data_IF_965796217321
#
_entry.id   IF_965796217321
#
_cell.length_a   1.000
_cell.length_b   1.000
_cell.length_c   1.000
_cell.angle_alpha   90.00
_cell.angle_beta   90.00
_cell.angle_gamma   90.00
#
_symmetry.space_group_name_H-M   'P 1'
#
loop_
_entity.id
_entity.type
_entity.pdbx_description
1 polymer ?
#
# COMPACT_ATOMS: atom_id res chain seq x y z
N UNK A 1 2.88 -13.03 8.47
CA UNK A 1 2.51 -12.84 6.88
C UNK A 1 4.21 -13.60 6.27
N UNK A 2 4.16 -13.99 4.85
CA UNK A 2 5.35 -14.54 4.40
C UNK A 2 5.39 -14.05 2.80
N UNK A 3 6.56 -13.17 2.49
CA UNK A 3 6.81 -12.77 0.92
C UNK A 3 8.17 -13.72 0.76
N UNK A 4 8.00 -14.03 -0.54
CA UNK A 4 8.79 -14.64 -1.57
C UNK A 4 9.70 -14.09 -2.60
N UNK A 5 10.44 -14.44 -3.24
CA UNK A 5 11.47 -14.57 -4.51
C UNK A 5 10.31 -13.95 -5.40
N UNK A 6 10.28 -12.79 -6.03
CA UNK A 6 9.31 -12.85 -7.27
C UNK A 6 9.15 -13.67 -7.74
N UNK A 7 7.69 -14.35 -8.02
CA UNK A 7 8.08 -15.31 -9.02
C UNK A 7 7.73 -15.64 -10.68
N UNK A 8 7.75 -14.25 -11.12
CA UNK A 8 7.91 -14.02 -12.45
C UNK A 8 9.49 -13.54 -12.64
N UNK A 9 10.74 -14.08 -11.64
CA UNK A 9 11.96 -14.51 -11.39
C UNK A 9 12.08 -15.80 -11.41
N UNK A 10 11.54 -16.53 -10.51
CA UNK A 10 11.70 -18.23 -10.49
C UNK A 10 10.50 -18.91 -11.57
N UNK A 11 9.95 -18.34 -12.35
CA UNK A 11 9.26 -19.13 -13.16
C UNK A 11 9.84 -18.69 -14.78
N UNK A 12 10.41 -17.89 -14.86
CA UNK A 12 11.16 -17.42 -15.69
C UNK A 12 11.78 -18.22 -17.18
N UNK A 13 12.28 -19.32 -16.30
CA UNK A 13 12.32 -20.47 -17.40
C UNK A 13 11.64 -21.35 -18.00
N UNK A 14 10.47 -21.29 -17.00
CA UNK A 14 9.00 -22.27 -17.65
C UNK A 14 8.43 -21.51 -18.35
N UNK A 15 7.81 -22.61 -19.43
CA UNK A 15 7.06 -22.27 -20.45
C UNK A 15 5.21 -22.52 -20.46
N UNK A 16 4.65 -22.77 -19.29
CA UNK A 16 3.68 -22.75 -18.54
C UNK A 16 3.34 -21.26 -17.72
N UNK A 17 1.98 -21.63 -17.48
CA UNK A 17 1.31 -20.72 -16.75
C UNK A 17 1.69 -20.54 -15.04
N UNK A 18 2.16 -19.47 -15.02
CA UNK A 18 2.05 -19.32 -13.52
C UNK A 18 1.34 -19.86 -12.48
N UNK A 19 0.08 -19.56 -12.60
CA UNK A 19 -0.87 -20.15 -11.69
C UNK A 19 -0.64 -20.99 -10.62
N UNK A 20 0.07 -22.27 -11.18
CA UNK A 20 -0.24 -23.22 -10.33
C UNK A 20 0.95 -23.24 -9.06
N UNK A 21 2.14 -21.57 -9.33
CA UNK A 21 2.90 -21.55 -8.08
C UNK A 21 2.36 -20.63 -7.01
N UNK A 22 0.97 -19.76 -7.40
CA UNK A 22 -0.32 -19.43 -6.85
C UNK A 22 -0.94 -20.51 -5.82
N UNK A 23 -1.27 -21.13 -6.31
CA UNK A 23 -1.69 -22.46 -5.60
C UNK A 23 -0.52 -23.56 -4.60
N UNK A 24 0.74 -23.57 -5.23
CA UNK A 24 1.35 -23.98 -4.19
C UNK A 24 2.13 -23.08 -2.87
N UNK A 25 1.60 -21.51 -3.10
CA UNK A 25 2.17 -20.49 -2.38
C UNK A 25 0.87 -20.58 -1.22
N UNK A 26 -0.12 -20.69 -1.84
CA UNK A 26 -1.45 -20.27 -0.77
C UNK A 26 -1.80 -22.08 0.33
N UNK A 27 -1.39 -23.15 -0.82
CA UNK A 27 -1.19 -24.27 0.36
C UNK A 27 -0.30 -24.14 0.96
N UNK A 28 1.10 -23.72 0.90
CA UNK A 28 2.36 -23.36 1.61
C UNK A 28 1.76 -22.64 2.99
N UNK A 29 0.77 -20.90 2.76
CA UNK A 29 0.31 -20.39 3.64
C UNK A 29 0.07 -20.68 4.70
N UNK A 30 -1.05 -22.18 4.02
CA UNK A 30 -2.38 -22.71 5.27
C UNK A 30 -1.59 -23.97 6.13
N UNK A 31 -0.46 -24.12 5.53
CA UNK A 31 0.05 -25.63 5.99
C UNK A 31 1.62 -24.65 7.27
N UNK A 32 1.73 -23.56 7.19
CA UNK A 32 2.36 -22.49 8.33
C UNK A 32 1.45 -21.86 8.96
N UNK A 33 0.17 -21.54 8.82
CA UNK A 33 -1.04 -20.87 9.61
C UNK A 33 -0.48 -19.22 9.44
N UNK A 34 0.51 -18.93 8.31
CA UNK A 34 0.13 -17.43 8.09
C UNK A 34 -1.10 -16.60 7.21
N UNK A 35 -1.61 -15.83 7.42
CA UNK A 35 -2.74 -15.08 6.48
C UNK A 35 -2.71 -14.97 5.48
N UNK A 36 -1.34 -14.31 5.37
CA UNK A 36 -1.37 -13.63 3.73
C UNK A 36 0.11 -14.18 3.37
N UNK A 37 0.60 -14.68 2.04
CA UNK A 37 1.92 -14.96 1.65
C UNK A 37 2.06 -14.01 -0.03
N UNK A 38 2.98 -13.11 0.11
CA UNK A 38 3.42 -12.53 -1.22
C UNK A 38 4.32 -13.16 -1.89
N UNK A 39 4.54 -12.34 -2.90
CA UNK A 39 5.88 -12.45 -3.82
C UNK A 39 5.18 -12.72 -5.68
N UNK A 40 4.15 -13.14 -5.52
CA UNK A 40 3.51 -13.34 -6.69
C UNK A 40 3.78 -12.15 -7.31
N UNK A 41 4.86 -11.43 -8.40
CA UNK A 41 5.14 -10.16 -8.47
C UNK A 41 6.04 -10.34 -9.50
N UNK A 42 5.97 -9.37 -10.38
CA UNK A 42 6.75 -9.26 -11.08
C UNK A 42 7.54 -7.67 -11.17
N UNK A 43 8.69 -7.51 -11.70
CA UNK A 43 9.30 -6.38 -11.68
C UNK A 43 10.03 -5.73 -12.56
N UNK A 44 8.90 -4.88 -13.75
CA UNK A 44 8.97 -4.25 -14.82
C UNK A 44 9.63 -2.98 -14.67
N UNK A 45 10.09 -2.13 -14.08
CA UNK A 45 10.27 -0.69 -14.27
C UNK A 45 11.13 -0.37 -15.78
N UNK A 46 11.71 -1.30 -16.50
CA UNK A 46 12.90 -1.42 -17.56
C UNK A 46 12.13 -2.07 -18.77
N UNK A 47 11.01 -2.34 -18.61
CA UNK A 47 10.19 -3.13 -19.52
C UNK A 47 9.67 -4.74 -18.97
N UNK A 48 9.57 -5.77 -20.08
CA UNK A 48 8.68 -6.83 -19.73
C UNK A 48 9.46 -7.59 -20.28
N UNK A 49 9.92 -8.87 -19.78
CA UNK A 49 10.63 -10.16 -19.93
C UNK A 49 8.97 -11.17 -20.82
N UNK A 50 9.48 -12.09 -21.35
CA UNK A 50 8.30 -12.96 -21.48
C UNK A 50 7.43 -13.51 -20.26
N UNK A 51 8.45 -13.97 -19.14
CA UNK A 51 7.88 -14.47 -17.72
C UNK A 51 6.92 -13.36 -17.32
N UNK A 52 8.18 -11.94 -17.04
CA UNK A 52 6.90 -11.09 -16.82
C UNK A 52 5.15 -11.04 -17.50
N UNK A 53 5.68 -10.83 -18.76
CA UNK A 53 4.05 -10.78 -19.15
C UNK A 53 2.83 -11.72 -18.52
N UNK A 54 3.71 -13.33 -18.95
CA UNK A 54 2.94 -14.06 -18.59
C UNK A 54 2.42 -14.82 -17.14
N UNK A 55 3.38 -13.79 -16.51
CA UNK A 55 3.03 -14.12 -14.64
C UNK A 55 1.77 -12.61 -14.89
N UNK A 56 1.88 -11.31 -15.22
CA UNK A 56 0.92 -10.52 -15.12
C UNK A 56 -0.47 -10.79 -15.70
N UNK A 57 -0.52 -10.88 -16.34
CA UNK A 57 -1.90 -11.60 -17.29
C UNK A 57 -2.29 -12.87 -16.44
N UNK A 58 -1.93 -13.64 -15.33
CA UNK A 58 -1.95 -14.71 -15.02
C UNK A 58 -2.90 -14.07 -13.43
N UNK A 59 -2.58 -13.09 -12.75
CA UNK A 59 -2.74 -12.35 -11.74
C UNK A 59 -4.54 -12.49 -11.19
N UNK A 60 -5.13 -12.36 -12.05
CA UNK A 60 -6.76 -12.24 -12.00
C UNK A 60 -6.60 -13.61 -11.51
N UNK A 61 -6.87 -14.53 -12.42
CA UNK A 61 -6.83 -15.92 -11.75
C UNK A 61 -6.42 -16.41 -10.53
N UNK A 62 -4.89 -16.56 -10.51
CA UNK A 62 -4.17 -16.78 -9.34
C UNK A 62 -5.09 -16.10 -8.39
N UNK A 63 -5.28 -14.98 -7.63
CA UNK A 63 -6.01 -13.84 -6.75
C UNK A 63 -7.25 -14.41 -6.60
N UNK A 64 -8.05 -14.81 -7.95
CA UNK A 64 -9.23 -15.17 -7.62
C UNK A 64 -9.45 -16.84 -7.39
N UNK A 65 -8.63 -17.87 -7.76
CA UNK A 65 -8.56 -19.16 -7.03
C UNK A 65 -7.99 -19.36 -6.17
N UNK A 66 -7.38 -18.53 -5.30
CA UNK A 66 -6.54 -18.37 -4.04
C UNK A 66 -6.82 -17.84 -2.74
N UNK A 67 -6.91 -18.26 -1.59
CA UNK A 67 -7.61 -17.33 -0.62
C UNK A 67 -5.79 -16.09 0.10
N UNK A 68 -4.99 -16.61 0.25
CA UNK A 68 -3.94 -16.21 1.06
C UNK A 68 -2.52 -15.22 0.47
N UNK A 69 -2.89 -15.84 -1.19
CA UNK A 69 -1.85 -15.28 -2.11
C UNK A 69 -2.19 -14.35 -2.34
N UNK A 70 -1.13 -13.20 -2.33
CA UNK A 70 -0.86 -11.24 -2.34
C UNK A 70 -0.13 -11.26 -3.86
N UNK A 71 0.16 -10.27 -4.66
CA UNK A 71 0.87 -9.95 -6.00
C UNK A 71 0.68 -8.27 -5.79
N UNK A 72 1.91 -8.03 -6.48
CA UNK A 72 2.19 -6.77 -7.00
C UNK A 72 3.35 -6.77 -8.14
N UNK A 73 2.75 -5.59 -9.10
CA UNK A 73 3.75 -5.30 -9.88
C UNK A 73 4.48 -3.89 -9.71
N UNK A 74 5.90 -3.93 -9.51
CA UNK A 74 6.69 -2.65 -9.35
C UNK A 74 6.83 -2.35 -11.20
N UNK A 75 6.29 -0.92 -11.73
CA UNK A 75 6.02 -0.51 -12.62
C UNK A 75 6.84 0.86 -13.38
N UNK A 76 7.71 0.95 -12.39
CA UNK A 76 8.78 2.21 -12.18
C UNK A 76 9.38 2.57 -11.02
N UNK A 77 10.41 3.04 -11.50
CA UNK A 77 11.33 3.89 -10.31
C UNK A 77 12.03 5.42 -10.89
N UNK A 78 12.76 6.03 -9.96
CA UNK A 78 12.91 7.25 -9.63
C UNK A 78 14.45 6.92 -10.86
N UNK A 79 15.19 5.81 -10.67
CA UNK A 79 16.03 5.64 -11.70
C UNK A 79 16.25 5.45 -12.94
N UNK A 80 15.17 4.69 -13.07
CA UNK A 80 14.41 4.04 -14.56
C UNK A 80 13.48 4.76 -15.66
N UNK A 81 12.73 5.46 -14.58
CA UNK A 81 11.29 6.00 -15.07
C UNK A 81 10.20 5.31 -14.99
N UNK A 82 9.19 5.18 -15.72
CA UNK A 82 7.84 4.71 -15.37
C UNK A 82 7.74 3.69 -17.06
N UNK A 83 7.33 2.37 -17.15
CA UNK A 83 7.49 1.48 -18.06
C UNK A 83 5.42 1.71 -17.94
N UNK A 84 5.04 2.93 -18.64
CA UNK A 84 3.49 3.05 -19.36
C UNK A 84 2.67 2.41 -19.85
N UNK A 85 3.39 1.29 -20.66
CA UNK A 85 2.63 0.15 -21.07
C UNK A 85 2.56 -0.81 -19.83
N UNK A 86 3.07 -1.21 -18.82
CA UNK A 86 2.86 -1.89 -17.53
C UNK A 86 2.14 -0.77 -16.76
N UNK A 87 1.67 0.62 -16.76
CA UNK A 87 0.51 1.25 -16.05
C UNK A 87 -0.94 1.09 -16.97
N UNK A 88 -0.90 0.75 -18.48
CA UNK A 88 -2.03 0.59 -19.07
C UNK A 88 -2.39 -1.08 -19.18
N UNK A 89 -1.57 -1.82 -18.84
CA UNK A 89 -1.74 -3.33 -18.66
C UNK A 89 -2.38 -3.64 -17.54
N UNK A 90 -2.12 -2.91 -16.31
CA UNK A 90 -2.23 -2.61 -14.87
C UNK A 90 -3.67 -2.39 -14.83
N UNK A 91 -4.03 -1.69 -15.33
CA UNK A 91 -5.27 -0.73 -15.32
C UNK A 91 -6.35 -2.17 -16.06
N UNK A 92 -6.28 -2.87 -16.78
CA UNK A 92 -7.17 -3.95 -17.10
C UNK A 92 -6.89 -4.66 -16.32
N UNK A 93 -6.10 -5.23 -15.71
CA UNK A 93 -5.72 -6.55 -14.75
C UNK A 93 -6.43 -5.97 -12.91
N UNK A 94 -6.30 -5.29 -12.49
CA UNK A 94 -7.01 -4.56 -11.50
C UNK A 94 -8.39 -4.76 -11.61
N UNK A 95 -9.02 -4.51 -12.95
CA UNK A 95 -10.27 -4.55 -13.16
C UNK A 95 -10.99 -5.72 -13.37
N UNK A 96 -10.48 -6.40 -13.56
CA UNK A 96 -9.94 -8.28 -13.92
C UNK A 96 -10.48 -9.09 -12.77
N UNK A 97 -9.65 -8.41 -11.99
CA UNK A 97 -9.15 -9.19 -10.40
C UNK A 97 -10.85 -8.86 -10.20
N UNK A 98 -11.46 -7.69 -9.97
CA UNK A 98 -12.35 -7.38 -9.25
C UNK A 98 -13.77 -7.95 -9.92
N UNK A 99 -13.87 -7.81 -11.68
CA UNK A 99 -14.56 -8.41 -12.03
C UNK A 99 -14.66 -10.29 -11.44
N UNK A 100 -13.32 -10.55 -11.43
CA UNK A 100 -13.59 -12.49 -11.23
C UNK A 100 -13.76 -12.63 -9.72
N UNK A 101 -13.72 -11.63 -9.03
CA UNK A 101 -14.31 -11.65 -7.65
C UNK A 101 -15.34 -10.97 -6.90
N UNK A 102 -16.24 -10.62 -7.88
CA UNK A 102 -17.02 -9.55 -7.37
C UNK A 102 -18.36 -10.97 -6.24
N UNK A 103 -18.67 -12.25 -6.08
CA UNK A 103 -19.25 -12.99 -5.06
C UNK A 103 -18.45 -12.53 -3.79
N UNK A 104 -16.82 -12.42 -3.81
CA UNK A 104 -16.57 -11.98 -2.28
C UNK A 104 -15.94 -10.33 -2.56
N UNK A 105 -16.84 -9.78 -2.69
CA UNK A 105 -16.51 -8.40 -2.78
C UNK A 105 -15.58 -7.58 -3.83
N UNK A 106 -15.16 -8.04 -4.40
CA UNK A 106 -14.43 -7.86 -5.29
C UNK A 106 -12.66 -7.75 -4.47
N UNK A 107 -12.84 -8.84 -3.91
CA UNK A 107 -11.67 -8.70 -2.41
C UNK A 107 -10.32 -9.27 -3.28
N UNK A 108 -10.30 -9.92 -4.67
CA UNK A 108 -9.12 -9.75 -5.94
C UNK A 108 -8.25 -9.04 -5.63
N UNK A 109 -8.96 -7.40 -6.29
CA UNK A 109 -8.58 -6.32 -6.45
C UNK A 109 -7.97 -5.68 -5.13
N UNK A 110 -8.16 -6.29 -3.79
CA UNK A 110 -7.78 -5.82 -2.52
C UNK A 110 -6.26 -6.60 -2.27
N UNK A 111 -5.81 -7.92 -2.97
CA UNK A 111 -4.92 -8.69 -2.43
C UNK A 111 -3.79 -7.57 -3.69
N UNK A 112 -3.79 -7.41 -4.58
CA UNK A 112 -3.28 -6.55 -5.66
C UNK A 112 -2.46 -5.16 -5.44
N UNK A 113 -1.22 -5.04 -5.69
CA UNK A 113 -0.90 -3.46 -5.40
C UNK A 113 0.74 -3.14 -6.39
N UNK A 114 0.08 -1.93 -7.10
CA UNK A 114 1.10 -1.56 -8.12
C UNK A 114 2.08 -0.84 -7.57
N UNK A 115 3.21 -0.68 -7.95
CA UNK A 115 4.05 0.07 -7.41
C UNK A 115 4.86 1.05 -7.77
N UNK A 116 5.72 1.99 -7.42
CA UNK A 116 6.97 2.77 -8.34
C UNK A 116 7.81 2.43 -7.09
N UNK A 117 9.12 2.20 -7.07
CA UNK A 117 9.52 2.48 -6.20
C UNK A 117 9.90 1.18 -4.96
N UNK A 118 9.05 0.47 -5.52
CA UNK A 118 9.30 -0.82 -4.72
C UNK A 118 10.08 -1.09 -3.34
N UNK A 119 10.16 -1.44 -2.21
CA UNK A 119 11.25 -1.91 -1.17
C UNK A 119 11.22 -3.04 -1.19
N UNK A 120 11.98 -3.84 -0.76
CA UNK A 120 12.42 -4.78 -1.21
C UNK A 120 12.48 -6.14 0.25
N UNK A 121 12.45 -5.06 1.51
CA UNK A 121 12.29 -4.92 2.80
C UNK A 121 10.68 -5.03 3.72
N UNK A 122 9.97 -4.87 3.24
CA UNK A 122 8.23 -4.34 3.10
C UNK A 122 7.63 -5.56 3.81
N UNK A 123 7.49 -5.49 4.92
CA UNK A 123 6.69 -6.38 6.27
C UNK A 123 5.19 -5.57 5.98
N UNK A 124 4.71 -4.69 5.86
CA UNK A 124 3.04 -4.24 6.09
C UNK A 124 2.24 -4.35 4.44
N UNK A 125 2.44 -3.97 3.28
CA UNK A 125 1.97 -4.36 2.06
C UNK A 125 1.74 -5.87 1.74
N UNK A 126 0.23 -5.75 1.81
CA UNK A 126 -0.04 -7.11 0.99
C UNK A 126 0.75 -7.89 -0.52
N UNK A 127 1.02 -6.79 -0.90
CA UNK A 127 2.11 -6.87 -2.34
C UNK A 127 3.54 -6.82 -2.27
N UNK A 128 3.90 -6.89 -0.63
CA UNK A 128 5.45 -7.36 -0.43
C UNK A 128 6.01 -8.27 -1.09
N UNK A 129 7.37 -8.46 -1.30
CA UNK A 129 7.70 -9.54 -1.71
C UNK A 129 8.87 -9.60 -1.37
N UNK A 130 10.34 -10.94 -1.35
CA UNK A 130 11.27 -10.95 -0.92
C UNK A 130 12.24 -10.44 -1.90
N UNK A 131 13.09 -9.31 -1.70
CA UNK A 131 14.23 -8.86 -2.97
C UNK A 131 15.21 -9.56 -3.23
N UNK A 132 15.45 -10.05 -4.38
CA UNK A 132 17.03 -10.42 -5.25
C UNK A 132 18.19 -10.24 -4.06
N UNK A 133 18.19 -8.97 -3.68
CA UNK A 133 19.50 -8.31 -3.07
C UNK A 133 19.18 -9.09 -1.16
N UNK A 134 18.26 -9.57 -1.06
CA UNK A 134 18.32 -9.84 0.26
C UNK A 134 18.82 -11.15 1.02
N UNK A 135 19.29 -11.59 1.90
CA UNK A 135 19.61 -13.11 2.18
C UNK A 135 18.45 -14.28 1.79
N UNK A 136 19.25 -15.41 1.97
CA UNK A 136 17.87 -16.31 1.74
C UNK A 136 16.90 -16.70 2.80
N UNK A 137 17.00 -16.28 3.65
CA UNK A 137 15.81 -15.91 5.04
C UNK A 137 16.13 -14.90 5.58
N UNK A 138 15.30 -13.89 5.94
CA UNK A 138 15.05 -12.51 7.09
C UNK A 138 13.90 -12.78 7.94
N UNK A 139 14.29 -12.19 9.04
CA UNK A 139 12.40 -11.64 9.67
C UNK A 139 13.03 -10.16 9.93
N UNK A 140 12.42 -9.33 9.02
CA UNK A 140 11.47 -7.75 9.30
C UNK A 140 10.40 -7.46 10.02
N UNK A 141 10.53 -6.67 10.79
CA UNK A 141 9.25 -6.28 12.15
C UNK A 141 8.53 -4.87 11.76
N UNK A 142 7.52 -5.37 11.66
CA UNK A 142 6.47 -4.22 11.34
C UNK A 142 5.61 -3.96 12.31
N UNK A 143 6.21 -2.63 12.68
CA UNK A 143 4.96 -2.14 13.88
C UNK A 143 4.03 -0.91 13.51
N UNK A 144 3.09 -1.08 14.33
CA UNK A 144 2.29 0.05 14.04
C UNK A 144 1.85 0.98 15.35
N UNK A 145 1.24 1.96 15.20
CA UNK A 145 0.76 2.91 16.88
C UNK A 145 -0.02 3.95 16.01
N UNK A 146 -0.62 3.89 15.26
CA UNK A 146 -1.41 5.04 15.17
C UNK A 146 -2.20 5.71 16.56
N UNK A 147 -3.10 4.72 17.28
CA UNK A 147 -4.04 4.96 18.77
C UNK A 147 -2.72 5.50 19.66
N UNK A 148 -1.67 4.75 19.43
CA UNK A 148 -0.53 5.66 20.70
C UNK A 148 0.22 6.65 20.40
N UNK A 149 0.59 7.35 18.89
CA UNK A 149 0.45 8.29 19.08
C UNK A 149 -0.45 9.50 19.24
N UNK A 150 -1.49 9.20 18.83
CA UNK A 150 -2.95 9.93 18.96
C UNK A 150 -2.71 9.86 20.76
N UNK A 151 -3.02 9.03 21.55
CA UNK A 151 -2.85 9.18 22.50
C UNK A 151 -1.93 9.81 23.25
N UNK A 152 -0.68 10.00 22.77
CA UNK A 152 0.60 10.53 23.06
C UNK A 152 0.20 12.03 23.27
N UNK A 153 -0.53 12.31 21.89
CA UNK A 153 -0.57 13.92 21.59
C UNK A 153 -1.96 14.46 22.09
N UNK A 154 -2.75 13.80 23.02
CA UNK A 154 -4.15 14.09 23.70
C UNK A 154 -3.42 14.34 25.12
N UNK A 155 -1.96 14.02 25.52
CA UNK A 155 -2.29 14.81 27.06
C UNK A 155 -1.40 15.68 26.69
N UNK A 156 -1.66 16.47 25.67
CA UNK A 156 -0.81 17.82 25.23
C UNK A 156 -1.77 18.77 24.31
N UNK A 157 -2.94 19.19 24.86
CA UNK A 157 -3.95 19.62 24.35
C UNK A 157 -3.65 21.15 23.96
N UNK A 158 -2.99 21.31 24.32
CA UNK A 158 -2.41 23.04 24.22
C UNK A 158 -0.86 23.52 23.38
N UNK A 159 -0.66 22.09 23.11
CA UNK A 159 0.86 21.83 22.22
C UNK A 159 0.69 22.87 21.16
N UNK A 160 1.83 23.79 20.72
CA UNK A 160 1.73 24.81 19.84
C UNK A 160 2.64 23.56 18.30
N UNK A 161 2.74 24.23 17.28
CA UNK A 161 3.25 23.06 16.22
C UNK A 161 4.86 22.92 15.90
N UNK A 162 5.35 23.36 17.51
CA UNK A 162 6.78 23.26 17.52
C UNK A 162 6.87 22.04 18.91
N UNK A 163 6.12 21.88 19.75
CA UNK A 163 6.07 21.05 20.70
C UNK A 163 5.75 19.56 19.83
N UNK A 164 4.44 19.63 19.00
CA UNK A 164 3.51 18.61 18.35
C UNK A 164 4.88 17.24 17.73
N UNK A 165 5.77 17.90 17.12
CA UNK A 165 7.05 17.01 16.51
C UNK A 165 7.81 16.31 17.02
N UNK A 166 7.89 16.68 18.37
CA UNK A 166 8.79 16.10 19.50
C UNK A 166 8.17 15.19 20.53
N UNK A 167 6.73 15.39 20.62
CA UNK A 167 6.15 14.28 21.51
C UNK A 167 6.00 13.15 20.04
N UNK A 168 5.35 13.42 18.90
CA UNK A 168 5.44 12.56 17.79
C UNK A 168 6.47 11.29 17.74
N UNK A 169 7.86 12.66 17.56
CA UNK A 169 9.08 11.61 17.69
C UNK A 169 9.52 10.99 18.71
N UNK A 170 9.14 11.24 20.00
CA UNK A 170 9.48 10.48 21.48
C UNK A 170 8.60 8.91 21.03
N UNK A 171 7.44 9.37 20.67
CA UNK A 171 6.55 8.53 20.79
C UNK A 171 6.53 7.33 20.08
N UNK A 172 7.56 7.52 18.60
CA UNK A 172 7.95 6.56 17.58
C UNK A 172 9.33 6.18 18.16
N UNK A 173 10.27 7.03 18.61
CA UNK A 173 10.98 6.01 19.22
C UNK A 173 11.18 5.02 20.52
N UNK A 174 10.25 4.97 20.94
CA UNK A 174 9.94 3.79 21.68
C UNK A 174 8.96 2.64 21.30
N UNK A 175 8.19 3.20 20.20
CA UNK A 175 7.68 1.64 19.12
C UNK A 175 8.43 1.21 18.68
N UNK A 176 9.54 1.83 18.14
CA UNK A 176 10.88 1.13 17.69
C UNK A 176 11.32 0.47 17.97
N UNK A 177 11.67 1.07 19.49
CA UNK A 177 12.90 0.32 20.44
C UNK A 177 12.18 -0.92 20.76
N UNK A 178 10.90 -1.16 20.82
CA UNK A 178 9.93 -2.34 20.82
C UNK A 178 10.10 -3.46 19.92
N UNK A 179 9.75 -2.89 18.82
CA UNK A 179 9.92 -3.48 17.54
C UNK A 179 11.04 -4.33 17.11
N UNK A 180 12.73 -3.33 18.24
CA UNK A 180 13.82 -3.67 17.59
C UNK A 180 13.89 -4.95 18.53
N UNK A 181 14.15 -4.81 20.04
CA UNK A 181 13.48 -5.97 20.36
C UNK A 181 12.86 -7.12 20.57
N UNK A 182 11.51 -7.07 19.68
CA UNK A 182 10.85 -8.30 19.63
C UNK A 182 12.09 -9.02 18.17
N UNK A 183 12.12 -8.07 17.33
CA UNK A 183 13.26 -8.92 15.78
C UNK A 183 14.24 -9.11 16.56
N UNK A 184 15.17 -8.91 17.47
CA UNK A 184 16.45 -9.25 18.20
C UNK A 184 16.27 -11.13 18.94
N UNK A 185 15.03 -11.07 19.27
CA UNK A 185 14.33 -12.28 20.52
C UNK A 185 14.00 -13.17 19.21
N UNK A 186 13.45 -12.85 18.46
CA UNK A 186 12.79 -13.46 17.08
C UNK A 186 13.93 -14.20 16.38
N UNK A 187 14.92 -13.24 16.18
CA UNK A 187 16.27 -14.15 15.01
C UNK A 187 17.00 -14.95 16.04
N UNK A 188 17.04 -14.52 17.39
CA UNK A 188 18.20 -15.31 18.31
C UNK A 188 17.48 -16.69 18.45
N UNK A 189 16.33 -16.81 18.53
CA UNK A 189 15.60 -17.96 18.77
C UNK A 189 15.01 -18.98 17.64
N UNK A 190 14.99 -18.03 16.15
CA UNK A 190 14.60 -19.25 15.03
C UNK A 190 16.23 -19.36 14.23
N UNK A 191 17.16 -18.46 14.73
CA UNK A 191 18.48 -18.85 14.24
C UNK A 191 18.51 -18.47 12.80
N UNK A 192 17.45 -16.75 12.39
CA UNK A 192 17.04 -16.73 11.16
C UNK A 192 17.62 -14.94 10.94
N UNK A 193 18.61 -14.45 10.12
CA UNK A 193 19.32 -13.06 10.43
C UNK A 193 17.96 -11.84 10.45
N UNK A 194 18.32 -11.18 11.46
CA UNK A 194 17.24 -9.72 11.58
C UNK A 194 17.61 -8.55 10.41
N UNK A 195 16.64 -8.76 10.09
CA UNK A 195 16.66 -7.39 8.76
C UNK A 195 16.05 -5.86 9.30
N UNK A 196 15.07 -5.83 9.18
CA UNK A 196 14.95 -4.27 9.30
C UNK A 196 13.67 -4.28 10.17
N UNK A 197 13.20 -3.03 10.95
CA UNK A 197 12.10 -2.41 12.08
C UNK A 197 11.87 -1.62 10.89
N UNK A 198 10.38 -1.90 10.18
CA UNK A 198 9.57 -0.89 9.70
C UNK A 198 8.46 -0.02 10.44
N UNK A 199 8.55 1.05 10.89
CA UNK A 199 7.69 2.13 11.83
C UNK A 199 6.80 2.57 11.01
N UNK A 200 5.50 1.30 10.36
CA UNK A 200 4.30 2.39 9.85
C UNK A 200 3.31 2.88 10.58
N UNK A 201 2.80 3.76 10.36
CA UNK A 201 1.12 4.32 11.27
C UNK A 201 0.36 3.79 10.25
N UNK A 202 -0.19 2.61 10.16
CA UNK A 202 -0.82 1.50 9.59
C UNK A 202 -2.12 1.80 10.62
N UNK A 203 -3.02 2.05 9.90
CA UNK A 203 -4.23 2.21 10.73
C UNK A 203 -5.37 0.74 10.37
N UNK A 204 -5.88 0.93 11.49
CA UNK A 204 -7.01 -0.54 11.75
C UNK A 204 -8.76 0.26 12.03
N UNK A 205 -9.75 -0.40 11.60
CA UNK A 205 -10.73 -0.17 11.60
C UNK A 205 -11.27 0.16 13.44
N UNK A 206 -10.87 -0.11 13.95
CA UNK A 206 -10.31 0.32 15.53
C UNK A 206 -10.88 1.43 16.06
N UNK A 207 -11.43 1.50 17.03
CA UNK A 207 -12.11 2.71 17.68
C UNK A 207 -10.55 3.34 18.45
N UNK A 208 -10.02 4.37 17.77
CA UNK A 208 -8.92 5.14 18.30
C UNK A 208 -7.65 4.79 17.47
N UNK A 209 -7.60 3.88 16.39
CA UNK A 209 -6.56 3.76 15.65
C UNK A 209 -6.53 4.18 14.48
N UNK A 210 -6.34 5.45 14.48
CA UNK A 210 -6.85 6.25 13.14
C UNK A 210 -5.79 7.23 12.75
N UNK A 211 -4.99 7.50 11.59
CA UNK A 211 -4.25 8.29 11.17
C UNK A 211 -4.49 10.00 11.05
N UNK A 212 -6.11 9.96 10.55
CA UNK A 212 -7.32 11.14 9.96
C UNK A 212 -7.22 11.98 11.58
N UNK A 213 -7.63 10.82 12.76
CA UNK A 213 -7.61 11.78 13.70
C UNK A 213 -6.13 12.12 14.87
N UNK A 214 -5.39 11.52 14.24
CA UNK A 214 -3.96 11.93 14.73
C UNK A 214 -3.83 13.92 14.13
N UNK A 215 -4.49 13.91 12.19
CA UNK A 215 -3.91 14.72 11.56
C UNK A 215 -5.41 15.67 12.55
N UNK A 216 -6.15 15.68 12.57
CA UNK A 216 -7.11 16.10 13.82
C UNK A 216 -6.77 16.59 14.86
N UNK A 217 -6.08 15.89 15.63
CA UNK A 217 -5.87 16.31 17.14
C UNK A 217 -4.21 17.13 16.74
N UNK A 218 -3.57 17.49 15.64
CA UNK A 218 -2.49 18.32 15.04
C UNK A 218 -3.11 19.57 15.02
N UNK A 219 -4.35 19.33 14.64
CA UNK A 219 -4.86 21.05 14.63
C UNK A 219 -6.19 21.26 12.79
N UNK A 220 -6.15 20.19 12.74
CA UNK A 220 -7.16 20.35 11.60
C UNK A 220 -8.47 19.81 11.58
N UNK A 221 -9.77 20.27 11.32
CA UNK A 221 -11.18 20.83 11.70
C UNK A 221 -11.49 19.18 11.18
N UNK A 222 -11.27 18.67 10.03
CA UNK A 222 -11.39 17.34 9.54
C UNK A 222 -10.15 16.85 8.54
N UNK A 223 -9.90 16.08 8.51
CA UNK A 223 -9.15 15.29 7.96
C UNK A 223 -9.56 15.77 6.12
N UNK A 224 -8.50 15.78 5.29
CA UNK A 224 -8.95 16.21 3.56
C UNK A 224 -9.10 17.52 3.87
N UNK A 225 -9.52 18.54 4.66
CA UNK A 225 -9.53 19.79 4.53
C UNK A 225 -8.00 20.60 4.05
N UNK A 226 -8.03 22.01 3.88
CA UNK A 226 -6.44 22.69 3.71
C UNK A 226 -5.97 21.95 5.07
N UNK A 227 -4.74 22.04 4.63
CA UNK A 227 -3.90 21.99 5.95
C UNK A 227 -3.24 20.33 6.01
N UNK A 228 -4.35 19.60 5.69
CA UNK A 228 -4.04 17.83 5.43
C UNK A 228 -2.52 17.99 4.85
N UNK A 229 -2.36 18.23 4.41
CA UNK A 229 -1.03 17.50 3.23
C UNK A 229 0.15 18.62 4.12
N UNK A 230 0.03 19.10 5.14
CA UNK A 230 0.86 20.05 5.56
C UNK A 230 1.24 19.15 7.07
N UNK A 231 0.10 19.12 7.66
CA UNK A 231 0.07 18.08 9.09
C UNK A 231 0.64 16.50 8.81
N UNK A 232 0.09 16.09 7.25
CA UNK A 232 0.85 14.94 7.22
C UNK A 232 2.30 15.19 6.95
N UNK A 233 2.89 15.72 6.45
CA UNK A 233 4.28 15.62 6.16
C UNK A 233 4.92 15.95 6.99
N UNK A 234 4.53 17.07 8.25
CA UNK A 234 5.03 17.14 9.90
C UNK A 234 5.24 15.41 10.38
N UNK A 235 3.62 14.98 10.49
CA UNK A 235 3.42 13.57 10.99
C UNK A 235 4.82 12.79 10.22
N UNK A 236 4.89 12.18 9.02
CA UNK A 236 5.49 11.56 8.73
C UNK A 236 6.78 11.63 8.59
N UNK A 237 7.28 13.45 8.56
CA UNK A 237 9.13 13.62 8.94
C UNK A 237 9.44 13.43 10.30
N UNK A 238 8.41 13.53 11.57
CA UNK A 238 8.30 13.14 12.95
C UNK A 238 8.69 11.56 13.28
N UNK A 239 7.60 10.88 12.42
CA UNK A 239 7.74 9.70 12.51
C UNK A 239 9.58 9.02 12.61
N UNK A 240 9.48 9.25 10.88
CA UNK A 240 10.75 8.82 10.14
C UNK A 240 12.01 9.17 11.02
N UNK A 241 12.22 10.45 11.83
CA UNK A 241 13.25 11.05 12.85
C UNK A 241 12.95 10.31 14.06
N UNK A 242 12.37 9.76 14.83
CA UNK A 242 11.55 8.74 15.82
C UNK A 242 12.42 8.03 15.38
N UNK A 243 12.14 7.07 14.63
CA UNK A 243 12.49 5.69 14.23
C UNK A 243 13.85 5.42 14.12
N UNK A 244 14.45 6.54 12.67
CA UNK A 244 15.88 6.52 12.86
C UNK A 244 17.11 7.50 14.38
N UNK A 245 16.68 7.71 14.95
CA UNK A 245 17.30 7.84 16.42
C UNK A 245 17.29 6.33 16.78
N UNK A 246 16.35 5.73 16.89
CA UNK A 246 15.68 4.29 17.83
C UNK A 246 16.21 3.18 17.56
N UNK A 247 17.02 3.01 16.26
CA UNK A 247 17.08 1.60 16.17
C UNK A 247 18.28 2.27 14.18
N UNK A 248 19.38 1.42 14.33
CA UNK A 248 20.03 1.85 12.39
C UNK A 248 19.56 0.58 11.82
N UNK A 249 18.84 -0.22 11.89
CA UNK A 249 18.14 -1.06 11.22
C UNK A 249 16.18 -0.64 10.50
N UNK A 250 16.29 0.91 10.05
CA UNK A 250 14.90 1.19 9.95
C UNK A 250 15.38 0.88 8.45
N UNK A 251 13.70 0.62 8.09
CA UNK A 251 13.78 0.03 6.38
C UNK A 251 12.05 -0.16 6.29
N UNK A 252 11.43 -0.68 5.35
CA UNK A 252 10.25 -0.75 5.04
C UNK A 252 9.99 0.57 4.16
N UNK A 253 8.40 0.81 4.88
CA UNK A 253 7.35 2.17 4.55
C UNK A 253 7.60 3.09 5.34
N UNK A 254 8.24 2.74 6.30
CA UNK A 254 8.38 3.42 7.58
C UNK A 254 7.81 4.99 7.41
N UNK A 255 6.74 5.32 8.25
CA UNK A 255 5.97 6.36 7.89
C UNK A 255 4.43 6.35 8.64
N UNK A 256 3.35 7.59 7.78
CA UNK A 256 2.26 7.58 8.51
C UNK A 256 1.78 6.79 6.46
N UNK A 257 0.54 5.67 6.45
CA UNK A 257 -0.01 5.44 5.98
C UNK A 257 -1.58 6.19 5.99
N UNK A 258 -1.82 5.89 4.57
CA UNK A 258 -3.42 6.49 4.56
C UNK A 258 -4.48 5.48 3.80
N UNK A 259 -4.35 4.70 4.33
CA UNK A 259 -5.56 3.34 3.47
C UNK A 259 -6.89 3.64 4.09
N UNK A 260 -7.89 4.37 2.86
CA UNK A 260 -9.07 4.99 3.28
C UNK A 260 -9.94 3.72 3.66
N UNK A 261 -9.85 2.38 3.54
CA UNK A 261 -11.00 1.68 3.65
C UNK A 261 -10.79 0.76 5.16
N UNK A 262 -9.25 1.01 5.75
CA UNK A 262 -9.00 0.69 7.38
C UNK A 262 -8.55 1.55 8.72
N UNK A 263 -9.21 3.27 8.27
CA UNK A 263 -9.12 4.21 8.70
C UNK A 263 -10.55 5.01 9.00
N UNK A 264 -11.35 4.36 10.11
CA UNK A 264 -12.14 4.91 10.78
C UNK A 264 -12.53 6.86 10.44
N UNK A 265 -11.48 7.54 10.54
CA UNK A 265 -11.43 8.55 10.25
C UNK A 265 -11.15 8.97 9.15
N UNK A 266 -10.73 8.64 8.15
CA UNK A 266 -10.66 8.79 6.53
C UNK A 266 -11.76 8.36 6.16
N UNK A 267 -12.53 7.27 6.42
CA UNK A 267 -13.42 6.77 6.25
C UNK A 267 -14.97 7.84 6.45
N UNK A 268 -15.02 8.53 7.21
CA UNK A 268 -15.82 9.60 7.99
C UNK A 268 -15.40 11.23 7.14
N UNK A 269 -13.86 11.43 6.47
CA UNK A 269 -13.74 12.02 6.12
C UNK A 269 -14.16 12.44 4.64
N UNK A 270 -14.34 10.96 3.78
CA UNK A 270 -14.67 10.82 2.56
C UNK A 270 -16.26 10.83 2.77
N UNK A 271 -16.83 10.21 3.73
CA UNK A 271 -18.28 10.34 3.95
C UNK A 271 -19.16 11.49 4.01
N UNK A 272 -18.18 12.49 4.67
CA UNK A 272 -18.29 14.34 4.44
C UNK A 272 -17.93 14.97 3.35
N UNK A 273 -17.26 14.32 2.02
CA UNK A 273 -16.93 14.89 1.51
C UNK A 273 -15.67 15.91 1.26
N UNK A 274 -15.21 15.93 2.53
CA UNK A 274 -13.81 16.66 2.77
C UNK A 274 -12.63 15.58 1.84
N UNK A 275 -12.43 14.61 1.66
CA UNK A 275 -11.74 13.74 1.28
C UNK A 275 -12.00 13.20 0.02
N UNK A 276 -11.52 13.41 -1.25
CA UNK A 276 -11.58 12.92 -2.74
C UNK A 276 -10.21 12.27 -3.28
N UNK A 277 -10.15 11.66 -4.25
CA UNK A 277 -8.99 11.37 -4.85
C UNK A 277 -7.84 12.28 -5.09
N UNK A 278 -8.39 12.97 -5.70
CA UNK A 278 -7.62 14.37 -5.98
C UNK A 278 -6.46 14.91 -4.69
N UNK A 279 -7.42 14.45 -3.60
CA UNK A 279 -7.05 15.42 -2.51
C UNK A 279 -6.00 14.03 -1.86
N UNK A 280 -6.30 12.94 -1.92
CA UNK A 280 -5.34 11.40 -1.70
C UNK A 280 -4.46 11.56 -2.23
N UNK A 281 -4.55 11.59 -3.73
CA UNK A 281 -3.13 12.10 -4.47
C UNK A 281 -2.07 13.14 -4.06
N UNK A 282 -3.05 14.41 -3.63
CA UNK A 282 -1.76 15.18 -3.76
C UNK A 282 -1.00 14.91 -1.72
N UNK A 283 -1.63 13.98 -1.42
CA UNK A 283 -1.34 13.58 0.32
C UNK A 283 -0.65 12.36 0.11
N UNK A 284 -0.56 11.65 -1.09
CA UNK A 284 0.69 10.66 -1.71
C UNK A 284 1.77 11.22 -1.52
N UNK A 285 2.20 12.70 -2.14
CA UNK A 285 3.29 13.32 -2.08
C UNK A 285 4.35 13.00 -1.04
N UNK A 286 3.37 12.99 -0.37
CA UNK A 286 4.22 13.33 1.22
C UNK A 286 3.98 12.27 2.38
N UNK A 287 3.25 11.20 1.85
CA UNK A 287 3.00 10.08 3.16
C UNK A 287 3.95 9.26 2.59
N UNK A 288 4.16 7.30 3.57
CA UNK A 288 4.76 6.74 3.28
C UNK A 288 4.61 5.53 2.20
N UNK A 289 3.64 5.63 1.64
CA UNK A 289 3.01 4.63 0.87
C UNK A 289 2.14 5.05 -0.67
N UNK A 290 1.58 5.60 -0.61
CA UNK A 290 0.56 5.74 -2.02
C UNK A 290 -1.26 6.04 -1.50
N UNK A 291 -1.72 5.57 -2.65
CA UNK A 291 -3.10 5.53 -2.38
C UNK A 291 -3.63 3.62 -1.96
N UNK A 292 -4.08 3.70 -1.23
CA UNK A 292 -3.84 2.39 -0.49
C UNK A 292 -5.56 2.33 -0.16
N UNK A 293 -6.18 1.27 -0.13
CA UNK A 293 -7.53 0.59 -0.21
C UNK A 293 -8.36 1.62 -0.44
N UNK A 294 -8.71 1.70 -1.38
CA UNK A 294 -9.45 2.91 -2.24
C UNK A 294 -10.41 1.99 -3.12
N UNK A 295 -11.70 2.52 -2.55
CA UNK A 295 -13.27 2.06 -3.26
C UNK A 295 -13.52 2.94 -4.31
N UNK A 296 -13.68 2.63 -5.48
CA UNK A 296 -14.07 3.27 -6.81
C UNK A 296 -14.89 2.79 -7.26
N UNK A 297 -15.99 3.32 -8.19
CA UNK A 297 -17.27 3.22 -8.95
C UNK A 297 -16.75 1.95 -9.86
N UNK A 298 -17.40 1.09 -9.45
CA UNK A 298 -17.18 -0.83 -10.47
C UNK A 298 -17.42 -0.29 -12.09
N UNK A 299 -18.13 0.33 -12.45
CA UNK A 299 -17.84 1.20 -14.11
C UNK A 299 -17.21 2.00 -14.19
N UNK A 300 -15.87 2.59 -13.09
CA UNK A 300 -14.61 2.89 -13.81
C UNK A 300 -13.63 2.20 -14.65
N UNK A 301 -13.97 2.82 -15.91
CA UNK A 301 -12.96 2.38 -17.30
C UNK A 301 -11.55 1.96 -16.42
N UNK A 302 -11.03 0.92 -17.08
CA UNK A 302 -9.82 0.31 -17.03
C UNK A 302 -8.68 1.38 -17.45
N UNK A 303 -8.92 2.15 -18.58
CA UNK A 303 -7.61 3.34 -18.88
C UNK A 303 -8.06 4.53 -17.71
N UNK A 304 -9.18 4.74 -17.07
CA UNK A 304 -9.16 5.50 -16.10
C UNK A 304 -8.19 4.47 -14.67
N UNK A 305 -8.05 3.89 -14.23
CA UNK A 305 -7.61 3.09 -13.27
C UNK A 305 -6.28 3.08 -14.01
N UNK A 306 -5.54 3.05 -15.14
CA UNK A 306 -3.88 3.07 -15.70
C UNK A 306 -3.81 4.77 -15.45
N UNK A 307 -4.63 5.53 -15.70
CA UNK A 307 -4.04 7.19 -15.45
C UNK A 307 -4.07 7.32 -13.79
N UNK A 308 -4.66 6.89 -13.18
CA UNK A 308 -4.26 6.91 -11.39
C UNK A 308 -2.99 6.46 -11.36
N UNK A 309 -3.02 4.75 -11.84
CA UNK A 309 -1.40 4.07 -11.65
C UNK A 309 -0.46 5.42 -12.43
N UNK A 310 -0.08 5.98 -13.37
CA UNK A 310 0.48 6.67 -14.03
C UNK A 310 0.71 7.63 -13.27
N UNK A 311 -0.24 8.62 -12.66
CA UNK A 311 -0.16 9.87 -11.91
C UNK A 311 0.49 9.27 -10.21
N UNK A 312 -0.08 7.83 -9.72
CA UNK A 312 0.91 8.11 -8.61
C UNK A 312 2.47 7.30 -8.78
N UNK A 313 2.89 6.81 -9.57
CA UNK A 313 4.08 6.71 -9.87
C UNK A 313 4.76 7.57 -10.34
N UNK A 314 4.51 8.99 -11.22
CA UNK A 314 4.83 10.58 -11.58
C UNK A 314 5.16 10.55 -9.85
N UNK A 315 4.60 10.43 -9.03
CA UNK A 315 4.64 11.47 -7.94
C UNK A 315 6.02 10.50 -7.11
N UNK A 316 5.64 9.43 -7.23
CA UNK A 316 6.91 8.45 -6.30
C UNK A 316 8.13 8.61 -7.31
N UNK A 317 8.18 8.60 -8.17
CA UNK A 317 9.51 9.17 -9.03
C UNK A 317 10.05 10.35 -9.01
N UNK A 318 9.05 11.68 -9.09
CA UNK A 318 9.55 12.81 -9.00
C UNK A 318 10.42 12.67 -7.17
N UNK A 319 9.38 12.45 -6.41
CA UNK A 319 9.41 12.29 -5.20
C UNK A 319 10.90 11.64 -4.54
N UNK A 320 10.90 10.54 -5.21
CA UNK A 320 12.11 9.43 -5.06
C UNK A 320 11.78 8.95 -3.49
N UNK A 321 10.44 8.19 -3.55
CA UNK A 321 9.55 7.68 -2.94
C UNK A 321 9.03 6.65 -3.24
N UNK A 322 9.16 5.58 -2.31
CA UNK A 322 7.56 4.88 -3.09
C UNK A 322 6.54 4.92 -2.79
N UNK A 323 5.56 4.82 -4.05
CA UNK A 323 3.90 5.11 -4.28
C UNK A 323 3.47 3.53 -4.10
N UNK A 324 2.52 3.23 -3.83
CA UNK A 324 1.64 2.46 -4.30
C UNK A 324 0.24 2.65 -4.70
N UNK A 325 -0.52 1.97 -5.73
CA UNK A 325 -1.53 1.57 -5.79
C UNK A 325 -2.28 1.03 -5.76
N UNK A 326 -3.59 0.65 -5.05
CA UNK A 326 -4.44 -0.40 -4.44
C UNK A 326 -6.04 0.20 -4.53
N UNK A 327 -6.68 0.30 -5.74
CA UNK A 327 -7.71 0.55 -5.66
C UNK A 327 -8.17 -0.67 -5.80
N UNK A 328 -9.88 -0.40 -5.96
CA UNK A 328 -11.22 -1.74 -5.74
C UNK A 328 -12.25 -1.19 -6.67
N UNK A 329 -12.25 -1.20 -7.92
CA UNK A 329 -13.19 -1.46 -8.21
C UNK A 329 -14.81 -2.00 -8.21
N UNK A 330 -15.45 -1.78 -7.50
CA UNK A 330 -16.80 -1.85 -6.86
C UNK A 330 -17.63 -2.53 -7.75
N UNK A 331 -17.64 -3.48 -8.57
CA UNK A 331 -18.41 -3.94 -9.57
C UNK A 331 -19.84 -4.08 -9.15
N UNK A 332 -20.71 -3.19 -10.08
CA UNK A 332 -22.40 -3.07 -9.61
C UNK A 332 -22.29 -1.96 -8.78
N UNK A 333 -21.99 -1.34 -8.18
CA UNK A 333 -21.75 -0.28 -7.09
C UNK A 333 -21.62 0.87 -7.91
N UNK A 334 -21.87 2.22 -7.40
CA UNK A 334 -21.72 3.84 -7.72
C UNK A 334 -21.58 4.28 -6.54
N UNK A 335 -21.02 5.51 -7.14
CA UNK A 335 -20.67 6.36 -6.07
C UNK A 335 -21.75 6.53 -5.03
N UNK A 336 -21.01 6.61 -3.69
CA UNK A 336 -21.90 6.34 -2.47
C UNK A 336 -22.30 5.51 -1.88
N UNK A 337 -22.16 4.27 -2.57
CA UNK A 337 -22.66 2.80 -2.24
C UNK A 337 -21.51 2.53 -1.04
N UNK A 338 -21.61 1.76 -0.37
CA UNK A 338 -20.52 1.06 0.82
C UNK A 338 -20.00 -0.10 -0.10
N UNK A 339 -19.19 -0.74 0.54
CA UNK A 339 -18.93 -2.09 0.18
C UNK A 339 -18.17 -2.86 1.57
N UNK A 340 -18.79 -4.19 1.94
CA UNK A 340 -18.38 -4.73 2.99
C UNK A 340 -18.21 -6.19 2.89
N UNK A 341 -16.64 -6.14 4.02
CA UNK A 341 -15.88 -7.21 3.86
C UNK A 341 -15.89 -8.33 4.65
N UNK A 342 -16.39 -7.50 5.87
CA UNK A 342 -16.59 -7.71 7.63
C UNK A 342 -15.12 -8.00 8.06
N UNK A 343 -15.13 -8.34 9.30
CA UNK A 343 -14.34 -8.55 10.40
C UNK A 343 -13.46 -6.97 10.38
N UNK A 344 -11.66 -7.37 9.62
CA UNK A 344 -10.99 -6.14 9.77
C UNK A 344 -11.03 -5.19 8.81
N UNK A 345 -11.46 -5.53 7.60
CA UNK A 345 -12.18 -4.61 6.98
C UNK A 345 -13.72 -4.81 6.53
N UNK A 346 -14.15 -3.29 7.42
CA UNK A 346 -15.19 -2.97 7.80
C UNK A 346 -15.97 -2.34 6.71
N UNK A 347 -16.76 -1.33 6.49
CA UNK A 347 -17.55 -0.50 5.20
C UNK A 347 -17.18 -0.08 4.90
N UNK A 348 -16.82 0.49 3.74
CA UNK A 348 -16.35 1.26 2.40
C UNK A 348 -16.95 2.12 1.91
N UNK A 349 -16.94 3.48 1.55
CA UNK A 349 -17.53 4.31 1.25
C UNK A 349 -17.10 4.33 -0.72
N UNK A 350 -17.81 4.48 -1.91
CA UNK A 350 -16.94 4.91 -3.22
C UNK A 350 -16.84 5.74 -3.23
N UNK A 351 -15.52 6.44 -3.12
CA UNK A 351 -15.06 7.87 -3.55
C UNK A 351 -15.30 7.84 -5.18
N UNK A 352 -15.87 9.17 -5.54
CA UNK A 352 -15.93 9.36 -7.26
C UNK A 352 -15.07 9.86 -8.01
N UNK A 353 -14.54 8.73 -8.86
CA UNK A 353 -13.44 9.27 -10.06
C UNK A 353 -14.02 10.11 -11.00
N UNK A 354 -13.30 11.14 -11.43
CA UNK A 354 -14.53 12.26 -12.21
C UNK A 354 -14.24 11.34 -13.68
N UNK A 355 -15.51 11.18 -14.51
CA UNK A 355 -15.64 10.73 -15.67
C UNK A 355 -15.97 12.26 -16.90
N UNK A 356 -15.64 13.08 -16.41
CA UNK A 356 -15.87 14.07 -17.65
C UNK A 356 -14.62 14.81 -18.27
N UNK A 357 -13.70 14.58 -17.76
CA UNK A 357 -12.17 14.75 -18.65
C UNK A 357 -11.71 13.99 -19.69
N UNK A 358 -11.82 12.61 -19.19
CA UNK A 358 -11.30 11.52 -20.09
C UNK A 358 -12.01 11.47 -21.43
N UNK A 359 -12.90 12.07 -21.82
CA UNK A 359 -13.72 11.85 -23.21
C UNK A 359 -12.52 12.09 -24.74
N UNK A 360 -11.52 13.48 -24.07
CA UNK A 360 -10.52 13.76 -25.10
C UNK A 360 -9.34 13.64 -24.77
N UNK A 361 -9.14 13.15 -23.90
CA UNK A 361 -7.39 12.82 -23.65
C UNK A 361 -7.14 11.44 -23.89
N UNK A 362 -7.04 11.12 -25.40
CA UNK A 362 -6.21 10.14 -25.73
C UNK A 362 -4.47 10.47 -25.46
N UNK A 363 -4.43 9.82 -24.40
CA UNK A 363 -2.91 10.44 -24.09
C UNK A 363 -2.10 9.21 -25.43
N UNK A 364 -1.23 9.89 -26.10
CA UNK A 364 -0.62 9.45 -26.90
C UNK A 364 0.61 9.08 -26.19
N UNK A 365 0.45 7.64 -25.62
CA UNK A 365 1.41 7.52 -24.89
C UNK A 365 2.59 6.52 -25.99
N UNK A 366 2.29 7.18 -27.14
CA UNK A 366 3.72 7.24 -28.24
C UNK A 366 4.74 8.71 -27.87
N UNK A 367 5.81 8.58 -27.52
CA UNK A 367 6.85 9.71 -27.64
C UNK A 367 6.99 10.38 -26.27
N UNK A 368 7.16 9.88 -24.67
CA UNK A 368 7.94 10.66 -24.18
C UNK A 368 9.89 9.82 -24.06
N UNK A 369 10.43 10.27 -25.02
CA UNK A 369 11.54 9.60 -24.59
C UNK A 369 12.65 11.25 -23.54
#
# INVERSE_FOLDING_TARGET
>A
RISVTPIAIVSAACKCSPVPFAHAMDRAAKDVGVNLIGGYTALVPKGFSAGDIELIKSIPEALATTERVCSSVNIGSTKTGINLDACKMMGGVVRECAERTVDSACFGAAKLVVFCNAVEDNPFMAGAFHGVGEPDCMINVGVSGPGVVRAALRKYPEADITKIPDVIKEISYKITRVGQLVGTIASKRLGVPFGIVDLSLAPTPAVGDSVAHILEEIGLEKCGTHGTTAALALLNDAVKKGGVMACSRIGGLSGAFIPVSEDAGMIDAAKSGALCIEKLEAMTAVCSVGLDMICIPGDTPADTISAIIADEAAIGMVNNKTTAVRVIPAIGKGVGEELDWGGLFERFLLLQSYRRLMRQVRICLHNFY
#
